data_IF_240492005500
#
_entry.id   IF_240492005500
#
_cell.length_a   1.000
_cell.length_b   1.000
_cell.length_c   1.000
_cell.angle_alpha   90.00
_cell.angle_beta   90.00
_cell.angle_gamma   90.00
#
_symmetry.space_group_name_H-M   'P 1'
#
loop_
_entity.id
_entity.type
_entity.pdbx_description
1 polymer ?
#
# COMPACT_ATOMS: atom_id res chain seq x y z
N UNK A 1 -7.19 -2.66 9.77
CA UNK A 1 -8.21 -3.19 8.69
C UNK A 1 -9.16 -2.33 9.09
N UNK A 2 -9.79 -1.95 7.89
CA UNK A 2 -11.43 -1.12 7.90
C UNK A 2 -11.81 -1.86 7.09
N UNK A 3 -13.20 -2.24 7.97
CA UNK A 3 -14.26 -3.29 7.29
C UNK A 3 -15.85 -2.48 7.26
N UNK A 4 -15.88 -1.78 8.34
CA UNK A 4 -16.87 -0.44 7.87
C UNK A 4 -18.36 -1.08 7.58
N UNK A 5 -18.49 -1.92 7.94
CA UNK A 5 -19.77 -2.75 7.64
C UNK A 5 -20.29 -3.87 6.28
N UNK A 6 -19.06 -4.37 5.59
CA UNK A 6 -18.95 -5.77 4.60
C UNK A 6 -19.70 -6.57 5.42
N UNK A 7 -20.52 -6.78 4.27
CA UNK A 7 -21.46 -8.10 4.19
C UNK A 7 -20.69 -9.55 4.28
N UNK A 8 -20.48 -10.30 5.11
CA UNK A 8 -19.70 -11.46 5.56
C UNK A 8 -20.44 -12.31 4.95
N UNK A 9 -21.92 -12.22 5.00
CA UNK A 9 -22.94 -13.67 4.17
C UNK A 9 -22.46 -13.86 2.54
N UNK A 10 -21.54 -13.06 1.79
CA UNK A 10 -20.63 -13.06 0.45
C UNK A 10 -19.57 -12.64 0.72
N UNK A 11 -18.53 -13.58 -0.73
CA UNK A 11 -17.19 -13.26 -0.48
C UNK A 11 -17.07 -12.11 -0.38
N UNK A 12 -16.00 -11.64 0.47
CA UNK A 12 -15.23 -9.89 1.04
C UNK A 12 -13.85 -10.07 0.90
N UNK A 13 -13.28 -9.06 -0.59
CA UNK A 13 -12.05 -9.28 -0.98
C UNK A 13 -11.58 -7.93 -0.45
N UNK A 14 -10.30 -7.48 -0.78
CA UNK A 14 -9.75 -6.64 0.17
C UNK A 14 -8.82 -5.92 -0.74
N UNK A 15 -8.35 -4.69 -0.58
CA UNK A 15 -7.47 -3.78 -0.91
C UNK A 15 -6.46 -3.33 -0.18
N UNK A 16 -5.30 -3.48 -0.62
CA UNK A 16 -4.27 -2.94 0.18
C UNK A 16 -3.88 -1.82 -0.68
N UNK A 17 -3.49 -0.37 0.36
CA UNK A 17 -3.33 0.31 0.02
C UNK A 17 -1.93 0.69 0.66
N UNK A 18 -0.74 1.01 -0.62
CA UNK A 18 0.67 0.92 -0.18
C UNK A 18 0.67 3.41 -0.45
N UNK A 19 1.24 3.86 1.21
CA UNK A 19 1.77 5.10 0.57
C UNK A 19 2.60 5.35 0.04
N UNK A 20 2.58 6.67 -0.49
CA UNK A 20 3.82 6.97 -1.37
C UNK A 20 5.32 7.42 0.08
N UNK A 21 6.19 7.84 -0.26
CA UNK A 21 7.02 8.70 0.00
C UNK A 21 6.58 9.41 0.69
N UNK A 22 6.05 9.35 2.31
CA UNK A 22 6.08 10.28 3.26
C UNK A 22 6.57 10.35 4.01
N UNK A 23 6.33 11.50 4.72
CA UNK A 23 7.59 11.97 5.67
C UNK A 23 6.77 13.16 6.99
N UNK A 24 6.79 13.14 7.80
CA UNK A 24 5.89 13.93 9.06
C UNK A 24 4.82 13.78 9.10
N UNK A 25 4.02 15.01 8.99
CA UNK A 25 2.47 14.71 9.88
C UNK A 25 1.50 14.19 8.44
N UNK A 26 2.43 14.44 6.96
CA UNK A 26 1.26 13.72 6.02
C UNK A 26 1.62 12.48 5.89
N UNK A 27 2.25 11.28 6.50
CA UNK A 27 2.54 9.92 6.27
C UNK A 27 1.63 9.51 7.21
N UNK A 28 0.61 8.76 6.58
CA UNK A 28 -0.78 8.12 6.68
C UNK A 28 -0.48 6.99 8.20
N UNK A 29 0.44 6.48 8.15
CA UNK A 29 1.22 5.93 9.36
C UNK A 29 0.71 6.57 11.06
N UNK A 30 0.45 7.59 10.88
CA UNK A 30 1.10 9.16 12.14
C UNK A 30 -0.42 8.62 12.06
N UNK A 31 -1.54 9.03 11.38
CA UNK A 31 -2.93 8.94 11.29
C UNK A 31 -3.71 7.60 10.55
N UNK A 32 -3.76 6.71 10.98
CA UNK A 32 -4.00 5.26 10.30
C UNK A 32 -5.54 5.39 10.45
N UNK A 33 -6.31 6.19 10.61
CA UNK A 33 -7.85 6.46 10.53
C UNK A 33 -8.13 7.79 10.59
N UNK A 34 -7.19 8.52 9.86
CA UNK A 34 -7.46 10.21 8.94
C UNK A 34 -8.49 9.86 8.55
N UNK A 35 -9.80 11.37 8.17
CA UNK A 35 -10.33 11.21 7.19
C UNK A 35 -10.17 10.41 5.92
N UNK A 36 -8.93 10.69 5.30
CA UNK A 36 -8.66 10.00 4.32
C UNK A 36 -9.08 8.90 3.97
N UNK A 37 -7.97 8.07 5.06
CA UNK A 37 -8.33 6.53 5.22
C UNK A 37 -9.60 6.22 5.32
N UNK A 38 -10.87 6.70 6.31
CA UNK A 38 -12.09 6.59 6.49
C UNK A 38 -12.56 6.91 4.85
N UNK A 39 -12.24 7.42 3.78
CA UNK A 39 -13.18 8.10 2.87
C UNK A 39 -12.88 6.84 2.03
N UNK A 40 -11.28 6.50 1.74
CA UNK A 40 -10.78 5.33 1.06
C UNK A 40 -11.63 4.11 1.44
N UNK A 41 -11.70 3.41 3.10
CA UNK A 41 -12.41 2.69 3.20
C UNK A 41 -13.82 2.27 2.74
N UNK A 42 -14.80 3.67 3.01
CA UNK A 42 -15.66 3.93 2.72
C UNK A 42 -15.85 3.07 0.90
N UNK A 43 -15.35 3.73 0.24
CA UNK A 43 -15.41 3.85 -1.18
C UNK A 43 -15.28 2.46 -1.91
N UNK A 44 -14.60 1.08 -0.95
CA UNK A 44 -13.92 -0.32 -0.84
C UNK A 44 -14.94 -1.03 -0.91
N UNK A 45 -15.50 -0.36 0.84
CA UNK A 45 -16.47 -1.33 1.60
C UNK A 45 -17.59 -1.23 0.88
N UNK A 46 -18.49 -0.57 0.05
CA UNK A 46 -19.24 -0.26 -0.91
C UNK A 46 -19.29 -1.20 -1.71
N UNK A 47 -18.12 -1.80 -2.38
CA UNK A 47 -17.76 -3.41 -3.75
C UNK A 47 -17.50 -4.12 -2.47
N UNK A 48 -17.63 -4.32 -1.58
CA UNK A 48 -17.44 -5.69 -0.42
C UNK A 48 -15.86 -5.98 -0.03
N UNK A 49 -15.17 -5.01 0.12
CA UNK A 49 -13.66 -5.62 0.14
C UNK A 49 -13.53 -4.44 1.49
N UNK A 50 -12.75 -5.27 2.13
CA UNK A 50 -11.91 -4.40 3.45
C UNK A 50 -10.87 -3.62 2.71
N UNK A 51 -10.75 -2.72 3.65
CA UNK A 51 -9.22 -1.70 2.94
C UNK A 51 -8.32 -2.12 4.51
N UNK A 52 -6.72 -2.37 3.30
CA UNK A 52 -5.85 -2.81 4.38
C UNK A 52 -4.86 -1.89 4.24
N UNK A 53 -4.41 -0.75 4.74
CA UNK A 53 -3.44 0.45 4.67
C UNK A 53 -2.70 -0.76 5.18
N UNK A 54 -1.31 -0.45 4.16
CA UNK A 54 0.25 -1.20 4.83
C UNK A 54 1.18 -0.32 4.94
N UNK A 55 1.77 -0.67 5.75
CA UNK A 55 2.80 -0.10 6.52
C UNK A 55 4.31 -0.78 6.21
N UNK A 56 4.91 -0.07 5.41
CA UNK A 56 6.53 -0.85 5.34
C UNK A 56 7.09 -1.34 6.79
N UNK A 57 8.32 -1.98 6.75
CA UNK A 57 8.89 -2.53 8.03
C UNK A 57 9.57 -1.88 8.49
N UNK A 58 10.05 -0.33 7.27
CA UNK A 58 10.95 0.37 8.20
C UNK A 58 9.71 1.39 8.73
N UNK A 59 8.76 1.62 8.80
CA UNK A 59 8.24 2.28 9.63
C UNK A 59 7.57 2.17 10.91
N UNK A 60 8.21 0.49 11.69
CA UNK A 60 8.26 0.44 12.96
C UNK A 60 9.64 0.71 13.37
N UNK A 61 10.56 1.19 12.34
CA UNK A 61 12.14 1.56 12.76
C UNK A 61 12.28 3.26 13.10
N UNK A 62 10.99 3.72 12.36
CA UNK A 62 10.59 5.35 12.60
C UNK A 62 10.81 5.95 14.06
N UNK A 63 12.15 6.44 14.33
CA UNK A 63 11.90 7.44 15.57
C UNK A 63 11.64 8.70 15.52
N UNK A 64 11.38 9.41 14.06
CA UNK A 64 11.13 11.15 14.24
C UNK A 64 9.77 11.07 13.26
N UNK A 65 9.38 11.65 13.44
CA UNK A 65 8.42 12.07 11.96
C UNK A 65 8.93 11.97 10.66
N UNK A 66 10.08 13.13 10.65
CA UNK A 66 10.89 13.52 9.93
C UNK A 66 11.20 12.27 9.05
N UNK A 67 11.46 10.93 9.75
CA UNK A 67 12.09 9.57 8.71
C UNK A 67 11.38 8.97 7.43
N UNK A 68 12.11 9.33 6.56
CA UNK A 68 11.97 8.87 4.95
C UNK A 68 11.29 7.05 5.55
N UNK A 69 9.83 6.91 5.69
CA UNK A 69 9.54 5.31 4.98
C UNK A 69 9.18 5.43 4.05
N UNK A 70 10.30 4.13 3.20
CA UNK A 70 10.14 4.24 1.81
C UNK A 70 9.61 2.64 1.17
N UNK A 71 8.97 2.39 0.21
CA UNK A 71 8.24 0.94 0.01
C UNK A 71 9.67 1.07 -1.56
N UNK A 72 10.23 1.62 -1.75
CA UNK A 72 11.49 1.30 -2.75
C UNK A 72 12.79 0.96 -2.43
N UNK A 73 13.48 1.16 -0.87
CA UNK A 73 14.40 0.91 -0.61
C UNK A 73 14.81 -0.02 -0.86
N UNK A 74 13.92 -1.48 0.02
CA UNK A 74 14.04 -2.59 0.33
C UNK A 74 13.29 -3.20 -0.76
N UNK A 75 12.54 -2.66 -1.60
CA UNK A 75 11.61 -3.80 -2.23
C UNK A 75 11.14 -4.95 -2.53
N UNK A 76 12.91 -5.99 -2.10
CA UNK A 76 12.54 -7.46 -2.67
C UNK A 76 12.14 -7.76 -1.49
N UNK A 77 12.64 -7.23 0.31
CA UNK A 77 12.34 -8.16 1.27
C UNK A 77 10.93 -7.89 1.53
N UNK A 78 10.72 -6.15 1.48
CA UNK A 78 9.52 -5.58 1.62
C UNK A 78 8.24 -6.58 0.80
N UNK A 79 8.07 -6.68 -0.49
CA UNK A 79 7.69 -7.44 -1.47
C UNK A 79 7.40 -9.05 -0.60
N UNK A 80 8.71 -9.76 -0.17
CA UNK A 80 8.03 -11.22 0.60
C UNK A 80 7.68 -11.05 1.72
N UNK A 81 7.78 -9.48 2.74
CA UNK A 81 6.99 -9.60 3.55
C UNK A 81 5.76 -9.36 3.39
N UNK A 82 5.21 -8.05 2.29
CA UNK A 82 4.17 -8.10 1.76
C UNK A 82 3.29 -9.54 1.53
N UNK A 83 3.68 -10.60 0.78
CA UNK A 83 3.05 -11.44 0.45
C UNK A 83 3.18 -12.09 1.21
N UNK A 84 3.74 -12.27 2.60
CA UNK A 84 3.31 -13.28 3.78
C UNK A 84 2.10 -12.58 4.75
N UNK A 85 2.47 -11.19 4.43
CA UNK A 85 0.94 -10.81 5.09
C UNK A 85 -0.52 -10.56 4.87
N UNK A 86 -0.10 -10.55 3.05
CA UNK A 86 -1.74 -10.65 2.73
C UNK A 86 -1.94 -12.41 2.86
N UNK A 87 -1.06 -13.09 2.15
CA UNK A 87 -1.45 -14.55 2.95
C UNK A 87 -2.25 -15.29 4.24
N UNK A 88 -1.45 -14.20 4.98
CA UNK A 88 -1.85 -14.50 6.58
C UNK A 88 -3.41 -13.83 6.93
N UNK A 89 -3.63 -12.43 6.17
CA UNK A 89 -4.69 -11.93 6.38
C UNK A 89 -5.67 -12.74 5.35
N UNK A 90 -5.62 -13.45 4.23
CA UNK A 90 -6.35 -13.92 2.89
C UNK A 90 -7.23 -15.34 4.15
N UNK A 91 -6.13 -15.36 4.70
CA UNK A 91 -7.03 -17.02 5.56
C UNK A 91 -7.58 -16.10 7.03
N UNK A 92 -6.85 -15.50 7.58
CA UNK A 92 -7.14 -15.63 8.73
C UNK A 92 -8.88 -14.39 9.22
N UNK A 93 -8.99 -13.67 7.87
CA UNK A 93 -10.14 -13.10 7.75
C UNK A 93 -11.07 -13.83 6.83
N UNK A 94 -10.96 -14.84 6.36
CA UNK A 94 -11.60 -15.51 5.48
C UNK A 94 -11.91 -14.31 4.37
N UNK A 95 -10.62 -13.57 3.55
CA UNK A 95 -11.00 -12.84 2.52
C UNK A 95 -11.36 -13.87 1.06
N UNK A 96 -11.51 -13.48 0.20
CA UNK A 96 -11.68 -13.77 -1.36
C UNK A 96 -10.31 -12.99 -1.91
N UNK A 97 -9.49 -14.02 -2.02
CA UNK A 97 -8.05 -14.28 -2.77
C UNK A 97 -8.44 -13.27 -4.24
N UNK A 98 -9.83 -13.89 -4.97
CA UNK A 98 -10.15 -13.53 -6.85
C UNK A 98 -10.54 -12.02 -6.63
N UNK A 99 -10.79 -11.55 -5.66
CA UNK A 99 -10.96 -10.19 -5.09
C UNK A 99 -9.83 -9.61 -4.37
N UNK A 100 -8.83 -9.06 -5.08
CA UNK A 100 -8.11 -8.60 -4.77
C UNK A 100 -7.11 -7.49 -4.96
N UNK A 101 -7.16 -6.08 -4.78
CA UNK A 101 -7.26 -5.16 -4.87
C UNK A 101 -5.69 -4.53 -4.49
N UNK A 102 -4.90 -3.78 -5.19
CA UNK A 102 -3.68 -3.55 -4.53
C UNK A 102 -3.62 -1.99 -5.21
N UNK A 103 -3.74 -0.94 -4.59
CA UNK A 103 -4.09 0.59 -5.01
C UNK A 103 -2.44 1.34 -4.31
N UNK A 104 -1.88 2.13 -4.93
CA UNK A 104 -0.54 2.98 -4.38
C UNK A 104 -0.82 4.49 -4.85
N UNK A 105 0.08 4.97 -4.41
CA UNK A 105 0.44 6.23 -4.70
C UNK A 105 1.97 6.86 -4.72
N UNK A 106 2.75 7.58 -5.64
CA UNK A 106 4.07 7.29 -5.28
C UNK A 106 4.98 6.21 -5.60
N UNK A 107 5.64 6.29 -4.57
CA UNK A 107 6.82 4.72 -4.07
C UNK A 107 5.95 4.18 -4.03
N UNK A 108 4.74 3.74 -3.08
CA UNK A 108 3.92 2.66 -3.44
C UNK A 108 3.64 2.40 -4.35
N UNK A 109 3.14 3.29 -5.23
CA UNK A 109 2.77 2.44 -6.68
C UNK A 109 3.86 2.13 -7.86
N UNK A 110 5.09 2.73 -7.36
CA UNK A 110 6.45 1.81 -8.37
C UNK A 110 6.29 0.38 -7.62
N UNK A 111 6.61 0.14 -6.07
CA UNK A 111 6.85 -1.25 -5.07
C UNK A 111 5.18 -2.02 -6.00
N UNK A 112 4.30 -1.53 -6.49
CA UNK A 112 3.25 -2.66 -6.45
C UNK A 112 3.69 -3.21 -8.29
N UNK A 113 4.21 -1.72 -9.12
CA UNK A 113 4.79 -2.21 -10.69
C UNK A 113 5.55 -3.23 -9.98
N UNK A 114 7.00 -2.92 -9.85
CA UNK A 114 8.66 -3.64 -9.64
C UNK A 114 8.30 -5.05 -8.78
N UNK A 115 7.52 -5.03 -7.66
CA UNK A 115 7.31 -5.83 -6.94
C UNK A 115 5.88 -7.10 -6.59
N UNK A 116 5.31 -5.99 -6.23
CA UNK A 116 4.27 -6.97 -6.12
C UNK A 116 3.37 -7.60 -6.52
N UNK A 117 3.50 -7.01 -8.38
CA UNK A 117 2.84 -8.46 -9.09
C UNK A 117 3.79 -8.75 -10.10
N UNK A 118 5.23 -7.98 -10.78
CA UNK A 118 5.68 -8.82 -11.58
C UNK A 118 6.66 -9.98 -10.80
N UNK A 119 6.42 -10.36 -9.52
CA UNK A 119 7.41 -11.20 -8.71
C UNK A 119 6.24 -12.22 -8.04
N UNK A 120 6.03 -13.20 -8.67
CA UNK A 120 4.85 -14.23 -7.78
C UNK A 120 3.76 -13.67 -7.94
N UNK A 121 3.04 -13.60 -8.45
CA UNK A 121 1.36 -13.04 -9.13
C UNK A 121 0.89 -14.65 -8.73
N UNK A 122 1.01 -15.71 -8.73
CA UNK A 122 -0.06 -16.58 -8.59
C UNK A 122 -0.82 -16.79 -7.45
N UNK A 123 -0.63 -16.44 -6.43
CA UNK A 123 -1.32 -16.27 -5.30
C UNK A 123 -2.63 -14.92 -5.15
N UNK A 124 -2.83 -14.38 -6.46
CA UNK A 124 -3.70 -13.45 -6.96
C UNK A 124 -4.23 -13.89 -8.14
N UNK A 125 -5.58 -14.64 -7.49
CA UNK A 125 -6.48 -15.72 -8.53
C UNK A 125 -7.47 -14.68 -9.38
N UNK A 126 -7.48 -13.33 -9.17
CA UNK A 126 -8.53 -12.47 -9.63
C UNK A 126 -8.41 -10.71 -9.05
N UNK A 127 -8.83 -9.97 -9.45
CA UNK A 127 -9.01 -8.02 -9.07
C UNK A 127 -8.14 -7.43 -9.99
N UNK A 128 -7.22 -6.48 -9.27
CA UNK A 128 -6.67 -5.64 -10.22
C UNK A 128 -5.87 -4.43 -9.24
N UNK A 129 -4.71 -3.60 -10.15
CA UNK A 129 -4.07 -2.65 -9.73
C UNK A 129 -4.94 -1.26 -9.92
N UNK A 130 -4.64 -0.29 -9.00
CA UNK A 130 -4.95 1.17 -9.80
C UNK A 130 -3.34 1.75 -8.73
N UNK A 131 -2.96 2.87 -9.93
CA UNK A 131 -1.44 3.20 -9.43
C UNK A 131 -1.99 5.00 -9.57
N UNK A 132 -1.87 5.89 -8.96
CA UNK A 132 -1.14 7.12 -8.77
C UNK A 132 0.17 7.41 -8.73
N UNK A 133 0.74 8.28 -9.73
CA UNK A 133 1.55 8.49 -9.88
C UNK A 133 1.74 10.04 -9.40
N UNK A 134 2.48 10.08 -7.89
CA UNK A 134 2.62 11.69 -7.42
C UNK A 134 3.80 12.12 -8.37
N UNK A 135 3.94 13.69 -8.28
CA UNK A 135 5.23 14.75 -9.03
C UNK A 135 6.69 14.17 -8.19
N UNK A 136 7.08 13.80 -9.00
CA UNK A 136 8.87 13.31 -8.59
C UNK A 136 9.56 14.56 -8.46
N UNK A 137 9.46 15.15 -7.09
CA UNK A 137 10.54 15.78 -6.98
C UNK A 137 11.74 16.14 -7.67
N UNK A 138 11.87 16.69 -8.75
CA UNK A 138 13.46 16.95 -9.43
C UNK A 138 14.59 17.01 -8.30
N UNK A 139 15.51 15.81 -8.48
CA UNK A 139 16.30 15.81 -7.93
C UNK A 139 16.80 17.44 -8.19
N UNK A 140 17.97 18.59 -8.12
CA UNK A 140 18.72 19.36 -8.31
C UNK A 140 19.95 18.58 -9.57
N UNK A 141 19.98 18.90 -10.51
CA UNK A 141 21.01 18.34 -11.24
C UNK A 141 22.13 18.59 -10.96
N UNK A 142 23.71 17.99 -11.23
CA UNK A 142 24.16 18.08 -10.80
C UNK A 142 25.01 19.78 -11.22
N UNK A 143 25.81 20.73 -10.78
CA UNK A 143 26.26 21.74 -10.98
C UNK A 143 26.61 21.91 -12.21
N UNK A 144 26.50 22.82 -13.35
CA UNK A 144 26.96 22.87 -14.11
C UNK A 144 28.48 23.45 -14.03
N UNK A 145 29.47 23.50 -14.99
CA UNK A 145 30.62 23.62 -14.29
C UNK A 145 30.66 24.79 -15.29
N UNK A 146 31.73 25.55 -14.65
CA UNK A 146 31.19 27.23 -15.30
C UNK A 146 32.27 26.98 -16.18
N UNK A 147 32.51 28.41 -17.35
CA UNK A 147 32.73 28.58 -18.72
C UNK A 147 34.19 28.57 -18.82
#
# INVERSE_FOLDING_TARGET
MLDGGVDRSRPVGVAFFFDGDSTGEDAWFWNPYGAQIRAMAAEVNRRNLVLVPVLSPEAEEAENPDDQITWWLRQRDDGAWFRALARHLLRTEHLDASRLWLTGYSGGADFITDEALARDSGWIRGGGARRRRGRRRRLPGPPRAPP
#
